data_IF_964546892010
#
_entry.id   IF_964546892010
#
_cell.length_a   1.000
_cell.length_b   1.000
_cell.length_c   1.000
_cell.angle_alpha   90.00
_cell.angle_beta   90.00
_cell.angle_gamma   90.00
#
_symmetry.space_group_name_H-M   'P 1'
#
loop_
_entity.id
_entity.type
_entity.pdbx_description
1 polymer ?
#
# COMPACT_ATOMS: atom_id res chain seq x y z
N UNK A 1 21.73 -4.70 -73.79
CA UNK A 1 20.29 -4.26 -73.54
C UNK A 1 20.17 -4.97 -71.88
N UNK A 2 19.49 -4.40 -71.54
CA UNK A 2 19.32 -5.29 -69.55
C UNK A 2 18.85 -6.76 -70.59
N UNK A 3 17.81 -6.80 -71.53
CA UNK A 3 17.90 -8.18 -72.25
C UNK A 3 18.91 -9.08 -72.55
N UNK A 4 20.16 -8.90 -73.10
CA UNK A 4 21.22 -9.50 -73.17
C UNK A 4 21.69 -10.50 -71.72
N UNK A 5 21.79 -9.18 -70.28
CA UNK A 5 21.81 -9.89 -69.35
C UNK A 5 20.93 -10.83 -68.85
N UNK A 6 19.69 -10.84 -68.77
CA UNK A 6 18.77 -11.69 -68.61
C UNK A 6 19.06 -13.15 -69.76
N UNK A 7 19.19 -12.55 -70.68
CA UNK A 7 19.53 -13.95 -71.46
C UNK A 7 21.29 -14.96 -71.41
N UNK A 8 21.79 -14.09 -71.06
CA UNK A 8 23.19 -14.85 -70.35
C UNK A 8 23.05 -15.42 -69.12
N UNK A 9 21.97 -14.71 -68.06
CA UNK A 9 21.73 -15.48 -66.71
C UNK A 9 20.99 -16.87 -66.95
N UNK A 10 19.77 -16.20 -67.87
CA UNK A 10 19.45 -17.75 -68.12
C UNK A 10 19.91 -18.48 -69.08
N UNK A 11 21.30 -18.17 -69.39
CA UNK A 11 22.34 -19.13 -71.11
C UNK A 11 22.29 -20.33 -70.75
N UNK A 12 22.18 -21.40 -69.79
CA UNK A 12 21.88 -22.54 -69.68
C UNK A 12 20.53 -22.66 -69.61
N UNK A 13 20.44 -23.78 -70.35
CA UNK A 13 18.71 -23.85 -70.89
C UNK A 13 18.29 -24.84 -69.99
N UNK A 14 17.86 -24.19 -68.26
CA UNK A 14 16.89 -24.76 -67.27
C UNK A 14 16.00 -24.82 -67.91
N UNK A 15 14.85 -25.93 -67.87
CA UNK A 15 13.48 -26.32 -68.61
C UNK A 15 12.60 -25.82 -67.49
N UNK A 16 11.37 -24.93 -68.40
CA UNK A 16 10.68 -23.80 -66.84
C UNK A 16 10.11 -24.88 -66.12
N UNK A 17 10.28 -26.21 -66.02
CA UNK A 17 9.60 -27.27 -65.21
C UNK A 17 10.86 -26.94 -63.79
N UNK A 18 12.29 -27.28 -63.99
CA UNK A 18 13.38 -26.95 -63.50
C UNK A 18 13.69 -25.72 -62.37
N UNK A 19 13.05 -24.87 -63.15
CA UNK A 19 12.85 -23.07 -62.48
C UNK A 19 11.83 -23.31 -61.37
N UNK A 20 10.18 -23.50 -61.68
CA UNK A 20 9.39 -24.16 -60.56
C UNK A 20 9.75 -24.84 -59.68
N UNK A 21 10.35 -26.12 -59.86
CA UNK A 21 10.74 -26.72 -58.54
C UNK A 21 11.70 -26.03 -57.73
N UNK A 22 12.73 -25.17 -58.39
CA UNK A 22 13.10 -24.33 -57.64
C UNK A 22 12.60 -23.05 -56.86
N UNK A 23 11.60 -22.47 -57.28
CA UNK A 23 10.75 -21.80 -56.76
C UNK A 23 9.75 -22.06 -55.56
N UNK A 24 9.78 -23.61 -56.02
CA UNK A 24 8.66 -24.32 -54.65
C UNK A 24 9.92 -24.65 -53.48
N UNK A 25 10.80 -24.77 -53.32
CA UNK A 25 11.78 -25.18 -52.21
C UNK A 25 12.02 -23.85 -52.21
N UNK A 26 12.14 -22.53 -52.94
CA UNK A 26 12.41 -21.45 -51.72
C UNK A 26 11.10 -20.92 -51.19
N UNK A 27 10.28 -21.19 -51.87
CA UNK A 27 8.74 -21.11 -50.93
C UNK A 27 9.04 -21.88 -49.53
N UNK A 28 9.21 -23.20 -49.57
CA UNK A 28 8.82 -24.23 -48.76
C UNK A 28 10.43 -23.44 -47.65
N UNK A 29 11.17 -23.04 -47.68
CA UNK A 29 12.46 -22.72 -47.18
C UNK A 29 12.02 -21.64 -46.23
N UNK A 30 11.47 -20.08 -47.20
CA UNK A 30 10.82 -19.28 -46.10
C UNK A 30 9.85 -19.21 -45.61
N UNK A 31 9.11 -20.21 -45.62
CA UNK A 31 7.90 -20.92 -44.80
C UNK A 31 8.41 -21.72 -43.40
N UNK A 32 9.38 -22.59 -43.44
CA UNK A 32 10.30 -23.02 -42.36
C UNK A 32 11.07 -22.26 -41.67
N UNK A 33 10.83 -20.64 -41.77
CA UNK A 33 10.78 -20.07 -40.59
C UNK A 33 10.02 -20.06 -39.53
N UNK A 34 10.47 -20.83 -38.36
CA UNK A 34 9.37 -20.40 -36.98
C UNK A 34 9.62 -19.03 -36.60
N UNK A 35 9.05 -18.42 -36.09
CA UNK A 35 8.30 -17.00 -35.85
C UNK A 35 9.50 -17.10 -34.65
N UNK A 36 10.10 -16.28 -33.97
CA UNK A 36 11.08 -15.93 -33.08
C UNK A 36 9.44 -16.20 -31.32
N UNK A 37 10.14 -16.98 -30.40
CA UNK A 37 9.20 -16.96 -29.21
C UNK A 37 8.83 -15.53 -29.08
N UNK A 38 7.74 -14.92 -28.47
CA UNK A 38 7.35 -13.66 -27.84
C UNK A 38 8.44 -13.70 -26.86
N UNK A 39 8.70 -12.85 -26.11
CA UNK A 39 9.31 -12.09 -24.90
C UNK A 39 8.07 -12.56 -23.41
N UNK A 40 9.05 -13.25 -23.01
CA UNK A 40 8.47 -13.56 -21.50
C UNK A 40 7.65 -12.02 -20.81
N UNK A 41 6.24 -12.09 -20.26
CA UNK A 41 6.34 -10.82 -19.29
C UNK A 41 7.17 -10.62 -19.05
N UNK A 42 7.37 -9.02 -18.32
CA UNK A 42 7.96 -8.67 -17.07
C UNK A 42 7.33 -8.96 -15.81
N UNK A 43 7.89 -9.20 -15.14
CA UNK A 43 7.43 -9.48 -13.53
C UNK A 43 6.89 -8.16 -13.03
N UNK A 44 5.57 -8.24 -12.38
CA UNK A 44 4.80 -7.28 -11.71
C UNK A 44 5.81 -6.58 -11.00
N UNK A 45 5.79 -5.20 -10.52
CA UNK A 45 6.47 -4.89 -9.47
C UNK A 45 6.27 -4.95 -7.99
N UNK A 46 7.02 -5.31 -7.11
CA UNK A 46 6.53 -5.34 -5.70
C UNK A 46 5.59 -4.58 -5.30
N UNK A 47 4.63 -4.72 -4.35
CA UNK A 47 3.75 -3.60 -3.13
C UNK A 47 5.15 -2.89 -2.81
N UNK A 48 4.79 -1.44 -3.04
CA UNK A 48 5.35 -0.58 -1.94
C UNK A 48 4.87 -0.89 -0.62
N UNK A 49 6.00 -0.64 0.49
CA UNK A 49 5.64 -1.02 1.67
C UNK A 49 4.78 -0.40 2.44
N UNK A 50 3.59 -0.67 3.21
CA UNK A 50 2.88 0.06 4.16
C UNK A 50 3.77 1.11 5.20
N UNK A 51 2.82 2.12 5.25
CA UNK A 51 3.77 3.17 5.80
C UNK A 51 3.90 2.63 7.25
N UNK A 52 4.77 3.25 8.57
CA UNK A 52 4.76 2.18 9.56
C UNK A 52 3.80 3.78 10.28
N UNK A 53 3.04 2.60 11.49
CA UNK A 53 2.18 3.50 12.78
C UNK A 53 2.80 4.89 12.94
N UNK A 54 1.82 5.61 13.14
CA UNK A 54 2.48 7.19 13.90
C UNK A 54 3.01 6.42 15.25
N UNK A 55 4.08 7.53 15.52
CA UNK A 55 4.01 7.06 17.24
C UNK A 55 3.23 7.61 18.13
N UNK A 56 2.92 6.75 19.29
CA UNK A 56 1.63 7.33 20.13
C UNK A 56 2.23 8.55 20.98
N UNK A 57 0.79 9.45 21.55
CA UNK A 57 1.11 10.48 21.78
C UNK A 57 1.75 10.32 23.53
N UNK A 58 2.39 11.16 23.49
CA UNK A 58 3.28 10.92 24.99
C UNK A 58 2.26 11.37 26.13
N UNK A 59 2.41 10.95 27.21
CA UNK A 59 1.99 10.69 28.56
C UNK A 59 1.36 12.10 28.95
N UNK A 60 0.53 12.53 29.31
CA UNK A 60 0.50 14.14 30.23
C UNK A 60 0.82 14.00 31.19
N UNK A 61 1.68 15.22 31.39
CA UNK A 61 2.40 15.59 32.89
C UNK A 61 1.57 15.32 34.04
N UNK A 62 1.80 14.69 35.14
CA UNK A 62 1.20 14.40 36.14
C UNK A 62 0.83 15.84 36.69
N UNK A 63 -0.47 16.21 37.43
CA UNK A 63 -0.65 17.35 38.26
C UNK A 63 0.58 17.60 39.21
N UNK A 64 1.12 18.43 39.76
CA UNK A 64 1.81 18.36 40.91
C UNK A 64 1.05 19.14 41.92
N UNK A 65 0.81 17.48 42.66
CA UNK A 65 0.10 18.29 43.82
C UNK A 65 1.08 19.28 44.77
N UNK A 66 0.57 20.27 44.66
CA UNK A 66 1.23 21.78 45.36
C UNK A 66 0.19 21.23 47.02
N UNK A 67 0.96 20.23 47.71
CA UNK A 67 0.87 20.37 49.11
C UNK A 67 0.82 22.09 49.79
N UNK A 68 -0.37 22.17 49.43
CA UNK A 68 -0.13 24.02 50.05
C UNK A 68 -0.74 23.65 51.70
N UNK A 69 0.36 23.40 52.58
CA UNK A 69 -0.05 23.27 53.56
C UNK A 69 -0.87 24.31 54.18
N UNK A 70 -2.31 23.88 54.71
CA UNK A 70 -3.36 24.54 54.89
C UNK A 70 -2.89 24.78 56.58
N UNK A 71 -1.02 25.20 57.14
CA UNK A 71 -0.96 25.31 58.33
C UNK A 71 -1.39 27.29 58.64
N UNK A 72 -2.45 27.80 58.14
CA UNK A 72 -2.73 28.91 58.96
C UNK A 72 -4.55 28.98 58.85
N UNK A 73 -5.33 28.48 58.88
CA UNK A 73 -6.96 28.52 58.83
C UNK A 73 -7.23 27.98 59.62
N UNK A 74 -6.45 27.39 60.46
CA UNK A 74 -7.23 26.37 61.70
C UNK A 74 -7.33 27.39 63.53
N UNK A 75 -6.89 28.50 63.43
CA UNK A 75 -7.38 29.42 64.50
C UNK A 75 -8.88 30.51 64.20
N UNK A 76 -8.79 30.76 63.12
CA UNK A 76 -10.32 31.54 63.06
C UNK A 76 -11.37 31.23 63.17
N UNK A 77 -12.24 30.10 62.21
CA UNK A 77 -12.98 29.58 61.65
C UNK A 77 -13.99 28.96 62.57
N UNK A 78 -13.69 28.72 63.98
CA UNK A 78 -14.86 27.79 64.99
C UNK A 78 -15.59 28.15 65.38
N UNK A 79 -15.17 29.74 65.95
CA UNK A 79 -16.49 30.56 66.38
C UNK A 79 -17.40 31.50 65.38
N UNK A 80 -17.36 31.71 64.09
CA UNK A 80 -18.70 32.27 63.65
C UNK A 80 -19.30 31.56 63.08
N UNK A 81 -19.04 30.04 63.01
CA UNK A 81 -20.16 29.22 62.06
C UNK A 81 -20.78 28.06 63.05
N UNK A 82 -21.14 27.70 64.19
CA UNK A 82 -21.59 27.16 64.70
C UNK A 82 -23.06 26.94 63.93
N UNK A 83 -23.16 26.05 62.58
CA UNK A 83 -24.60 25.83 62.03
C UNK A 83 -25.20 25.18 63.17
N UNK A 84 -26.80 25.69 63.64
CA UNK A 84 -26.96 24.81 64.71
C UNK A 84 -27.31 23.32 64.36
N UNK A 85 -26.47 22.15 64.58
CA UNK A 85 -26.97 21.04 64.26
C UNK A 85 -28.61 20.54 64.65
N UNK A 86 -29.37 20.54 63.58
CA UNK A 86 -31.14 19.90 63.57
C UNK A 86 -30.86 18.63 63.45
N UNK A 87 -30.35 18.16 65.00
CA UNK A 87 -30.94 16.35 64.67
C UNK A 87 -31.85 15.82 64.19
N UNK A 88 -31.83 15.09 62.95
CA UNK A 88 -32.62 14.43 62.16
C UNK A 88 -33.79 14.52 63.11
N UNK A 89 -34.63 14.19 62.64
CA UNK A 89 -36.19 13.57 63.41
C UNK A 89 -36.25 12.04 63.05
N UNK A 90 -36.08 11.79 64.91
CA UNK A 90 -35.93 10.19 64.85
C UNK A 90 -37.45 9.42 64.10
N UNK A 91 -38.29 9.76 63.88
CA UNK A 91 -39.30 9.00 63.35
C UNK A 91 -38.89 8.90 61.54
N UNK A 92 -37.94 10.23 61.15
CA UNK A 92 -37.30 9.86 59.83
C UNK A 92 -36.10 9.17 59.71
N UNK A 93 -35.42 8.96 60.64
CA UNK A 93 -34.26 7.64 60.95
C UNK A 93 -34.89 6.48 60.90
N UNK A 94 -36.39 6.93 61.60
CA UNK A 94 -36.82 4.84 61.74
C UNK A 94 -37.38 4.28 60.90
N UNK A 95 -37.99 5.26 59.72
CA UNK A 95 -38.23 4.69 58.31
C UNK A 95 -37.38 4.77 57.24
N UNK A 96 -36.05 4.22 57.47
CA UNK A 96 -35.08 4.53 56.72
C UNK A 96 -34.58 2.80 57.40
N UNK A 97 -34.78 2.36 57.82
CA UNK A 97 -34.58 0.93 58.18
C UNK A 97 -35.73 0.26 58.10
#
# INVERSE_FOLDING_TARGET
>A
ALDDYFSALLGEEVEVTDLEHELDLLAQELSSVEPEPEPEPEPEPEPEPEPEPEPEPEPEPEPELQMQYAESDSYQFRENYAPQLEAPNLEDVQRLL
#
